data_IF_791297702774
#
_entry.id   IF_791297702774
#
_cell.length_a   1.000
_cell.length_b   1.000
_cell.length_c   1.000
_cell.angle_alpha   90.00
_cell.angle_beta   90.00
_cell.angle_gamma   90.00
#
_symmetry.space_group_name_H-M   'P 1'
#
loop_
_entity.id
_entity.type
_entity.pdbx_description
1 polymer ?
#
# COMPACT_ATOMS: atom_id res chain seq x y z
N UNK A 1 -19.77 21.85 9.23
CA UNK A 1 -19.85 21.02 7.97
C UNK A 1 -20.69 21.64 6.31
N UNK A 2 -20.62 22.55 6.47
CA UNK A 2 -21.36 23.58 5.38
C UNK A 2 -20.40 23.50 3.90
N UNK A 3 -19.69 22.77 3.73
CA UNK A 3 -18.89 22.24 2.32
C UNK A 3 -17.75 23.17 2.66
N UNK A 4 -17.32 23.84 3.55
CA UNK A 4 -16.33 24.77 4.04
C UNK A 4 -14.96 24.27 4.18
N UNK A 5 -13.92 25.08 3.47
CA UNK A 5 -13.09 24.17 3.57
C UNK A 5 -11.77 24.76 4.60
N UNK A 6 -12.03 23.55 5.45
CA UNK A 6 -11.08 24.28 7.37
C UNK A 6 -10.16 24.43 6.97
N UNK A 7 -9.00 24.00 6.15
CA UNK A 7 -7.72 23.89 6.03
C UNK A 7 -6.89 23.39 4.50
N UNK A 8 -5.87 23.90 4.03
CA UNK A 8 -5.48 23.40 2.73
C UNK A 8 -4.14 23.23 3.45
N UNK A 9 -3.57 22.40 2.67
CA UNK A 9 -1.97 21.59 2.35
C UNK A 9 -1.30 22.21 0.99
N UNK A 10 -0.20 22.96 0.89
CA UNK A 10 -0.22 23.56 -0.46
C UNK A 10 1.78 21.89 -0.10
N UNK A 11 1.58 21.51 -1.43
CA UNK A 11 2.65 21.37 -1.98
C UNK A 11 4.15 21.61 -1.18
N UNK A 12 4.21 23.16 -1.15
CA UNK A 12 5.65 23.80 -0.60
C UNK A 12 5.60 23.61 1.04
N UNK A 13 4.04 23.44 1.45
CA UNK A 13 4.22 23.07 3.04
C UNK A 13 4.53 21.62 3.26
N UNK A 14 4.56 20.54 1.93
CA UNK A 14 4.99 19.48 2.75
C UNK A 14 6.57 19.47 2.22
N UNK A 15 6.95 20.32 1.88
CA UNK A 15 8.75 20.08 2.22
C UNK A 15 9.42 19.37 0.59
N UNK A 16 8.50 19.57 -0.29
CA UNK A 16 8.70 19.07 -1.67
C UNK A 16 9.35 20.25 -2.65
N UNK A 17 10.46 20.75 -1.63
CA UNK A 17 10.88 21.87 -2.84
C UNK A 17 11.73 21.70 -3.84
N UNK A 18 11.81 20.15 -3.87
CA UNK A 18 12.97 19.79 -5.02
C UNK A 18 12.46 19.14 -5.86
N UNK A 19 10.83 18.86 -5.97
CA UNK A 19 10.05 18.23 -7.03
C UNK A 19 10.37 16.96 -7.66
N UNK A 20 10.68 15.89 -6.54
CA UNK A 20 11.64 14.88 -6.28
C UNK A 20 10.74 13.50 -5.81
N UNK A 21 9.41 13.58 -5.48
CA UNK A 21 8.39 12.68 -5.39
C UNK A 21 7.79 12.24 -6.59
N UNK A 22 7.32 11.40 -7.20
CA UNK A 22 6.72 10.90 -8.63
C UNK A 22 5.89 9.97 -8.38
N UNK A 23 4.66 10.62 -8.39
CA UNK A 23 3.52 9.43 -8.50
C UNK A 23 2.84 9.12 -9.92
N UNK A 24 2.97 7.80 -9.37
CA UNK A 24 2.94 6.70 -10.62
C UNK A 24 1.64 6.31 -10.95
N UNK A 25 0.47 5.67 -11.23
CA UNK A 25 -0.45 4.95 -10.93
C UNK A 25 0.05 3.49 -11.17
N UNK A 26 -0.01 2.02 -10.68
CA UNK A 26 0.08 1.27 -10.20
C UNK A 26 0.52 0.30 -11.75
N UNK A 27 -0.59 0.64 -12.39
CA UNK A 27 -0.66 -0.12 -14.26
C UNK A 27 0.71 0.60 -14.72
N UNK A 28 0.23 1.93 -15.02
CA UNK A 28 1.73 2.32 -15.69
C UNK A 28 2.97 2.07 -15.26
N UNK A 29 3.37 2.00 -13.99
CA UNK A 29 4.59 1.52 -13.46
C UNK A 29 4.56 0.35 -14.15
N UNK A 30 3.44 -0.66 -13.78
CA UNK A 30 3.73 -2.10 -14.23
C UNK A 30 3.98 -2.55 -15.63
N UNK A 31 3.52 -1.81 -16.86
CA UNK A 31 3.64 -1.58 -17.92
C UNK A 31 5.05 -1.23 -18.04
N UNK A 32 5.72 -0.55 -17.49
CA UNK A 32 6.97 0.21 -17.59
C UNK A 32 7.91 -0.96 -17.50
N UNK A 33 7.98 -1.42 -16.12
CA UNK A 33 8.59 -2.55 -15.83
C UNK A 33 8.41 -4.08 -16.53
N UNK A 34 7.43 -4.38 -17.20
CA UNK A 34 7.42 -5.40 -17.81
C UNK A 34 7.82 -4.58 -19.20
N UNK A 35 7.74 -3.76 -20.04
CA UNK A 35 8.18 -3.59 -21.07
C UNK A 35 9.65 -3.66 -21.10
N UNK A 36 10.23 -3.04 -19.66
CA UNK A 36 11.66 -3.63 -19.47
C UNK A 36 12.63 -5.34 -19.61
N UNK A 37 11.58 -6.22 -19.36
CA UNK A 37 11.82 -7.18 -18.39
C UNK A 37 11.12 -7.98 -19.87
N UNK A 38 10.18 -8.21 -20.35
CA UNK A 38 9.38 -8.73 -20.87
C UNK A 38 10.37 -9.93 -22.20
N UNK A 39 11.15 -9.44 -22.91
CA UNK A 39 12.47 -10.04 -23.39
C UNK A 39 13.76 -10.76 -22.43
N UNK A 40 13.59 -10.80 -21.25
CA UNK A 40 14.47 -11.40 -20.54
C UNK A 40 13.91 -12.13 -19.38
N UNK A 41 12.54 -12.09 -19.27
CA UNK A 41 12.10 -13.11 -18.15
C UNK A 41 10.73 -13.81 -19.11
N UNK A 42 10.91 -15.44 -18.43
CA UNK A 42 9.76 -15.70 -18.76
C UNK A 42 8.37 -15.71 -18.12
N UNK A 43 7.37 -14.80 -18.45
CA UNK A 43 5.87 -14.65 -18.14
C UNK A 43 5.10 -15.85 -18.08
N UNK A 44 4.34 -16.85 -17.29
CA UNK A 44 3.79 -17.11 -17.39
C UNK A 44 2.14 -16.75 -16.55
N UNK A 45 1.28 -16.39 -17.65
CA UNK A 45 0.02 -15.66 -17.48
C UNK A 45 -1.30 -16.30 -16.82
N UNK A 46 -1.80 -16.15 -16.02
CA UNK A 46 -3.02 -17.15 -16.02
C UNK A 46 -3.05 -18.18 -15.03
N UNK A 47 -2.07 -18.14 -14.34
CA UNK A 47 -1.41 -19.53 -13.78
C UNK A 47 -1.13 -18.73 -12.18
N UNK A 48 -1.12 -19.78 -11.36
CA UNK A 48 -0.72 -19.75 -9.90
C UNK A 48 -0.09 -21.04 -9.25
N UNK A 49 0.77 -20.52 -8.67
CA UNK A 49 2.02 -21.91 -7.38
C UNK A 49 0.20 -22.52 -6.67
N UNK A 50 0.45 -23.51 -6.65
CA UNK A 50 -0.47 -24.97 -5.73
C UNK A 50 0.81 -25.19 -4.42
N UNK A 51 1.99 -25.55 -5.11
CA UNK A 51 2.61 -26.17 -3.51
C UNK A 51 3.80 -25.40 -4.01
N UNK A 52 4.94 -25.53 -2.84
CA UNK A 52 6.12 -25.80 -2.94
C UNK A 52 6.63 -26.84 -2.00
N UNK A 53 8.08 -27.47 -3.06
CA UNK A 53 8.54 -28.54 -1.63
C UNK A 53 9.99 -28.34 -1.82
N UNK A 54 10.88 -28.02 -0.74
CA UNK A 54 12.20 -27.97 -1.09
C UNK A 54 12.60 -29.40 -1.12
N UNK A 55 13.77 -29.74 -2.13
CA UNK A 55 14.28 -30.86 -2.49
C UNK A 55 15.81 -30.78 -2.71
N UNK A 56 16.38 -31.56 -2.53
CA UNK A 56 17.88 -31.41 -2.80
C UNK A 56 18.34 -31.28 -4.17
N UNK A 57 17.35 -30.79 -5.31
CA UNK A 57 17.77 -30.30 -6.89
C UNK A 57 17.52 -29.04 -6.54
N UNK A 58 16.31 -28.55 -5.64
CA UNK A 58 16.24 -27.21 -5.56
C UNK A 58 14.92 -27.35 -4.95
N UNK A 59 14.09 -26.01 -5.53
CA UNK A 59 12.60 -25.65 -5.02
C UNK A 59 11.42 -26.43 -5.73
N UNK A 60 10.84 -27.39 -5.98
CA UNK A 60 9.63 -27.70 -6.75
C UNK A 60 8.73 -27.26 -6.40
N UNK A 61 8.20 -26.25 -7.93
CA UNK A 61 7.18 -25.29 -7.50
C UNK A 61 6.10 -26.24 -8.61
N UNK A 62 4.97 -26.45 -7.93
CA UNK A 62 3.69 -27.01 -8.65
C UNK A 62 2.41 -25.91 -8.96
N UNK A 63 1.82 -25.53 -10.08
CA UNK A 63 1.41 -24.82 -10.85
C UNK A 63 -0.63 -25.70 -10.70
N UNK A 64 -1.06 -24.22 -10.64
CA UNK A 64 -2.64 -24.80 -11.09
C UNK A 64 -2.67 -25.59 -12.25
N UNK A 65 -2.31 -25.05 -13.41
CA UNK A 65 -2.22 -25.03 -14.77
C UNK A 65 -0.79 -25.42 -15.58
N UNK A 66 -0.34 -25.28 -15.44
CA UNK A 66 1.43 -25.37 -16.09
C UNK A 66 2.08 -26.48 -15.09
N UNK A 67 3.27 -27.58 -16.16
CA UNK A 67 3.92 -28.29 -15.30
C UNK A 67 4.73 -28.21 -14.25
N UNK A 68 4.71 -29.27 -13.04
CA UNK A 68 5.64 -28.16 -12.39
C UNK A 68 7.33 -28.00 -12.61
N UNK A 69 8.19 -27.39 -11.95
CA UNK A 69 9.16 -26.84 -12.38
C UNK A 69 9.98 -27.05 -11.13
N UNK A 70 11.19 -27.19 -10.89
CA UNK A 70 12.78 -27.00 -10.42
C UNK A 70 13.26 -26.21 -10.48
N UNK A 71 13.09 -25.19 -9.45
CA UNK A 71 13.83 -23.90 -9.36
C UNK A 71 15.10 -23.68 -8.23
N UNK A 72 16.23 -22.87 -8.47
CA UNK A 72 16.93 -22.97 -7.53
C UNK A 72 16.50 -21.95 -6.38
N UNK A 73 15.46 -20.87 -6.63
CA UNK A 73 15.16 -19.90 -5.86
C UNK A 73 13.65 -19.40 -5.77
N UNK A 74 12.73 -19.19 -5.08
CA UNK A 74 11.43 -18.95 -5.17
C UNK A 74 11.57 -17.69 -4.45
N UNK A 75 11.29 -16.67 -5.41
CA UNK A 75 10.23 -15.02 -4.58
C UNK A 75 9.38 -14.85 -4.33
N UNK A 76 8.47 -14.62 -3.61
CA UNK A 76 7.17 -14.41 -3.36
C UNK A 76 6.89 -12.75 -3.25
N UNK A 77 6.51 -12.18 -4.11
CA UNK A 77 6.26 -10.65 -4.29
C UNK A 77 4.73 -10.70 -4.75
N UNK A 78 3.93 -11.39 -4.38
CA UNK A 78 2.72 -11.71 -5.18
C UNK A 78 1.66 -11.00 -3.63
N UNK A 79 2.36 -9.97 -2.74
CA UNK A 79 1.18 -8.96 -2.38
C UNK A 79 0.67 -8.78 -1.50
N UNK A 80 -0.17 -8.46 -0.63
CA UNK A 80 -0.81 -8.22 0.71
C UNK A 80 -0.96 -9.58 1.44
N UNK A 81 -2.39 -10.58 0.39
CA UNK A 81 -2.53 -11.75 0.28
C UNK A 81 -1.70 -13.45 -0.48
N UNK A 82 -0.57 -12.68 0.18
CA UNK A 82 0.74 -13.49 -0.37
C UNK A 82 0.11 -15.18 -0.32
N UNK A 83 0.06 -15.81 -1.75
CA UNK A 83 -0.10 -17.23 -1.46
C UNK A 83 1.49 -17.82 -1.21
N UNK A 84 2.67 -17.34 -1.92
CA UNK A 84 3.47 -18.01 -1.13
C UNK A 84 3.77 -18.05 0.16
N UNK A 85 3.50 -16.51 0.54
CA UNK A 85 3.87 -16.73 2.38
C UNK A 85 2.89 -17.65 2.81
N UNK A 86 1.56 -18.34 2.43
CA UNK A 86 0.98 -19.07 3.09
C UNK A 86 1.32 -20.53 2.92
N UNK A 87 1.57 -20.68 2.02
CA UNK A 87 2.56 -22.04 1.15
C UNK A 87 3.56 -22.45 1.86
N UNK A 88 4.22 -21.84 2.39
CA UNK A 88 5.73 -21.41 3.01
C UNK A 88 5.86 -21.26 4.83
N UNK A 89 5.23 -19.82 4.85
CA UNK A 89 5.44 -19.69 6.28
C UNK A 89 4.03 -20.20 6.99
N UNK A 90 3.36 -20.34 6.43
CA UNK A 90 1.77 -20.48 7.29
C UNK A 90 0.82 -19.21 7.16
N UNK A 91 -0.50 -19.48 8.04
CA UNK A 91 -2.00 -18.47 7.23
C UNK A 91 -1.11 -17.32 7.91
N UNK A 92 -2.06 -16.24 6.56
CA UNK A 92 -1.99 -14.79 6.90
C UNK A 92 -2.54 -14.46 8.22
N UNK A 93 -3.24 -15.17 9.25
CA UNK A 93 -3.65 -14.38 10.24
C UNK A 93 -2.51 -14.05 11.26
N UNK A 94 -1.23 -14.88 11.10
CA UNK A 94 -0.14 -15.11 11.86
C UNK A 94 0.45 -14.13 11.69
N UNK A 95 0.71 -13.32 11.00
CA UNK A 95 1.66 -12.07 9.99
C UNK A 95 0.73 -11.22 9.79
N UNK A 96 -0.35 -11.05 10.04
CA UNK A 96 -1.87 -9.79 9.96
C UNK A 96 -1.85 -8.92 10.88
N UNK A 97 -1.69 -7.95 11.06
CA UNK A 97 -1.94 -7.11 11.88
C UNK A 97 -2.90 -5.83 11.37
N UNK A 98 -4.32 -5.69 11.80
CA UNK A 98 -4.73 -4.64 11.35
C UNK A 98 -4.70 -3.80 12.00
N UNK A 99 -5.24 -2.67 11.51
CA UNK A 99 -5.53 -0.95 11.87
C UNK A 99 -6.88 -0.80 12.06
N UNK A 100 -7.81 -1.79 11.76
CA UNK A 100 -9.17 -1.57 12.13
C UNK A 100 -10.21 -1.03 11.63
N UNK A 101 -9.43 -0.59 10.56
CA UNK A 101 -10.14 0.07 9.15
C UNK A 101 -10.58 -0.66 7.87
N UNK A 102 -10.88 -0.40 7.02
CA UNK A 102 -11.29 -0.53 5.75
C UNK A 102 -11.31 0.62 4.56
N UNK A 103 -10.76 0.43 3.84
CA UNK A 103 -10.49 1.38 2.50
C UNK A 103 -11.48 0.85 0.99
N UNK A 104 -11.68 1.87 0.61
CA UNK A 104 -12.67 1.38 -0.94
C UNK A 104 -11.74 2.61 -1.70
N UNK A 105 -10.90 2.56 -2.74
CA UNK A 105 -10.19 3.18 -4.11
C UNK A 105 -11.12 2.96 -5.45
N UNK A 106 -11.72 3.91 -6.30
CA UNK A 106 -11.98 3.77 -7.56
C UNK A 106 -12.28 5.45 -8.17
N UNK A 107 -12.14 4.95 -9.64
CA UNK A 107 -12.03 6.10 -10.66
C UNK A 107 -12.82 6.74 -10.76
N UNK A 108 -13.05 7.73 -10.78
CA UNK A 108 -14.45 8.72 -10.87
C UNK A 108 -13.87 10.30 -12.15
N UNK A 109 -14.37 10.68 -12.64
CA UNK A 109 -14.28 12.06 -13.38
C UNK A 109 -13.65 12.75 -12.31
N UNK A 110 -12.61 13.81 -12.73
CA UNK A 110 -12.28 15.13 -12.13
C UNK A 110 -13.01 16.26 -11.96
N UNK A 111 -14.61 16.25 -11.53
CA UNK A 111 -15.55 16.59 -11.70
C UNK A 111 -15.33 18.04 -10.69
N UNK A 112 -14.58 18.09 -9.58
CA UNK A 112 -13.79 19.52 -8.50
C UNK A 112 -12.96 20.13 -9.35
N UNK A 113 -12.71 19.82 -10.28
CA UNK A 113 -11.11 20.43 -11.00
C UNK A 113 -10.17 20.61 -10.37
N UNK A 114 -9.78 19.66 -9.56
CA UNK A 114 -8.74 19.22 -8.73
C UNK A 114 -7.64 19.53 -9.17
N UNK A 115 -6.41 20.22 -8.97
CA UNK A 115 -5.30 20.37 -9.88
C UNK A 115 -4.13 19.86 -8.85
N UNK A 116 -3.86 18.87 -9.03
CA UNK A 116 -2.47 17.88 -8.44
C UNK A 116 -3.18 18.55 -6.82
N UNK A 117 -4.37 17.99 -6.63
CA UNK A 117 -4.59 18.23 -5.14
C UNK A 117 -5.91 17.40 -4.79
N UNK A 118 -6.03 17.14 -3.22
CA UNK A 118 -7.02 16.30 -2.62
C UNK A 118 -7.35 16.94 -2.13
N UNK A 119 -9.21 16.92 -1.62
CA UNK A 119 -9.90 16.91 -0.89
C UNK A 119 -10.95 15.76 0.01
N UNK A 120 -10.73 16.07 1.38
CA UNK A 120 -11.13 15.02 2.55
C UNK A 120 -11.98 15.70 3.32
N UNK A 121 -12.89 14.46 3.47
CA UNK A 121 -13.95 15.13 4.69
C UNK A 121 -14.41 14.07 5.67
N UNK A 122 -13.91 14.05 6.55
CA UNK A 122 -13.91 13.59 7.88
C UNK A 122 -14.76 13.93 8.68
N UNK A 123 -16.04 12.86 9.20
CA UNK A 123 -16.64 12.55 10.20
C UNK A 123 -16.17 11.44 11.57
N UNK A 124 -16.51 11.00 13.01
CA UNK A 124 -16.21 10.14 13.89
C UNK A 124 -16.49 8.77 13.24
N UNK A 125 -15.17 8.21 13.06
CA UNK A 125 -15.00 6.71 12.24
C UNK A 125 -15.14 6.58 10.84
N UNK A 126 -14.88 7.97 9.99
CA UNK A 126 -15.48 7.80 8.77
C UNK A 126 -14.40 8.82 8.03
N UNK A 127 -14.23 8.74 7.05
CA UNK A 127 -13.53 9.88 6.03
C UNK A 127 -13.69 9.59 4.49
N UNK A 128 -14.40 10.48 3.76
CA UNK A 128 -14.81 10.36 2.51
C UNK A 128 -13.31 11.41 2.06
N UNK A 129 -12.79 10.83 0.33
CA UNK A 129 -11.49 11.59 -0.14
C UNK A 129 -12.04 11.62 -1.65
N UNK A 130 -11.47 12.58 -2.25
CA UNK A 130 -10.97 12.55 -3.88
C UNK A 130 -9.69 13.07 -3.86
N UNK A 131 -9.20 13.14 -5.20
CA UNK A 131 -7.52 13.18 -5.15
C UNK A 131 -7.58 13.21 -6.79
N UNK A 132 -6.91 14.48 -7.58
CA UNK A 132 -6.47 14.16 -8.94
C UNK A 132 -5.63 13.16 -8.98
N UNK A 133 -6.19 12.78 -10.60
CA UNK A 133 -4.74 11.26 -10.95
C UNK A 133 -4.39 11.87 -12.69
N UNK A 134 -3.48 11.23 -12.97
CA UNK A 134 -2.65 11.60 -14.51
C UNK A 134 -3.34 12.62 -15.30
N UNK A 135 -2.54 13.56 -14.49
CA UNK A 135 -2.12 14.66 -14.64
C UNK A 135 -3.74 15.76 -14.89
N UNK A 136 -4.04 15.42 -13.69
CA UNK A 136 -5.78 15.92 -13.65
C UNK A 136 -6.61 15.41 -14.43
N UNK A 137 -6.63 14.30 -15.85
CA UNK A 137 -7.27 14.01 -16.66
C UNK A 137 -8.43 13.15 -15.56
N UNK A 138 -8.29 12.66 -14.72
CA UNK A 138 -9.21 11.87 -13.84
C UNK A 138 -8.95 11.97 -12.14
N UNK A 139 -10.25 11.06 -11.86
CA UNK A 139 -9.61 11.45 -9.98
C UNK A 139 -9.97 10.23 -9.41
N UNK A 140 -9.64 10.31 -8.41
CA UNK A 140 -10.05 8.82 -7.82
C UNK A 140 -10.70 9.07 -6.27
N UNK A 141 -11.94 8.37 -5.83
CA UNK A 141 -12.61 8.49 -4.91
C UNK A 141 -12.44 7.85 -3.77
N UNK A 142 -12.58 8.24 -2.62
CA UNK A 142 -12.24 7.20 -1.61
C UNK A 142 -12.88 7.01 -0.59
N UNK A 143 -13.09 5.92 0.16
CA UNK A 143 -13.42 5.43 1.41
C UNK A 143 -12.74 5.52 2.55
N UNK A 144 -12.72 5.49 3.74
CA UNK A 144 -11.91 4.51 4.66
C UNK A 144 -13.02 5.08 5.87
N UNK A 145 -13.22 3.61 6.98
CA UNK A 145 -14.19 3.51 7.51
C UNK A 145 -13.29 2.56 8.75
N UNK A 146 -13.58 2.84 10.08
CA UNK A 146 -13.47 2.14 11.12
C UNK A 146 -14.74 1.08 11.17
N UNK A 147 -14.26 -0.44 11.61
CA UNK A 147 -15.00 -1.63 11.60
C UNK A 147 -14.40 -2.68 12.20
N UNK A 148 -15.17 -3.08 12.97
CA UNK A 148 -14.80 -4.64 13.60
C UNK A 148 -14.12 -5.34 12.12
N UNK A 149 -13.86 -6.36 12.26
CA UNK A 149 -13.71 -7.64 11.58
C UNK A 149 -14.47 -7.72 10.62
N UNK A 150 -15.25 -7.48 9.21
CA UNK A 150 -16.30 -7.94 8.34
C UNK A 150 -15.64 -9.05 7.79
N UNK A 151 -16.36 -9.71 7.31
CA UNK A 151 -16.67 -10.92 6.49
C UNK A 151 -17.47 -10.67 5.58
N UNK A 152 -16.56 -11.00 4.49
CA UNK A 152 -16.81 -11.04 2.98
C UNK A 152 -16.12 -11.54 1.66
N UNK A 153 -16.43 -11.65 0.69
CA UNK A 153 -15.91 -12.25 -0.75
C UNK A 153 -14.70 -10.83 -0.93
N UNK A 154 -14.25 -11.36 -0.74
CA UNK A 154 -12.74 -10.43 -1.58
C UNK A 154 -12.51 -10.76 -3.25
N UNK A 155 -13.69 -11.38 -3.54
CA UNK A 155 -13.86 -11.60 -5.04
C UNK A 155 -15.45 -11.10 -5.66
N UNK A 156 -15.97 -10.50 -4.67
CA UNK A 156 -17.33 -10.04 -5.05
C UNK A 156 -17.20 -8.45 -4.42
N UNK A 157 -16.84 -7.65 -5.94
CA UNK A 157 -17.08 -6.42 -5.81
C UNK A 157 -18.25 -5.85 -5.14
N UNK A 158 -19.26 -6.45 -5.65
CA UNK A 158 -20.50 -5.99 -5.84
C UNK A 158 -20.93 -5.79 -3.85
N UNK A 159 -20.59 -6.83 -3.45
CA UNK A 159 -20.77 -7.17 -1.84
C UNK A 159 -19.95 -6.51 -0.93
N UNK A 160 -19.00 -6.16 -2.00
CA UNK A 160 -18.42 -4.87 -1.03
C UNK A 160 -18.60 -3.13 -1.15
N UNK A 161 -18.84 -3.44 -2.54
CA UNK A 161 -19.56 -2.30 -2.72
C UNK A 161 -20.61 -1.88 -2.04
N UNK A 162 -21.35 -2.91 -1.91
CA UNK A 162 -22.73 -3.10 -0.96
C UNK A 162 -22.17 -2.75 0.76
N UNK A 163 -21.36 -3.35 1.42
CA UNK A 163 -20.82 -3.15 2.64
C UNK A 163 -20.24 -1.64 3.08
N UNK A 164 -19.65 -0.27 2.02
CA UNK A 164 -19.68 0.65 1.77
C UNK A 164 -20.40 1.55 1.89
N UNK A 165 -21.71 1.15 0.97
CA UNK A 165 -23.39 1.91 0.97
C UNK A 165 -23.72 2.07 2.13
N UNK A 166 -24.01 0.52 2.56
CA UNK A 166 -24.40 0.31 4.17
C UNK A 166 -23.60 1.23 5.00
N UNK A 167 -22.22 1.71 5.21
CA UNK A 167 -21.57 2.31 5.91
C UNK A 167 -22.29 4.20 5.80
N UNK A 168 -21.82 4.48 4.80
CA UNK A 168 -21.90 5.95 3.97
C UNK A 168 -23.34 6.19 3.42
N UNK A 169 -23.79 5.33 3.21
CA UNK A 169 -25.95 5.75 2.61
C UNK A 169 -26.42 6.90 2.82
N UNK A 170 -26.45 6.89 4.15
CA UNK A 170 -27.22 7.87 5.44
C UNK A 170 -26.39 9.42 4.93
N UNK A 171 -25.17 9.22 4.89
CA UNK A 171 -24.03 10.49 5.24
C UNK A 171 -24.35 11.22 3.82
N UNK A 172 -24.85 12.24 4.27
CA UNK A 172 -25.31 13.75 3.14
C UNK A 172 -24.26 14.82 2.97
N UNK A 173 -22.89 14.52 3.52
CA UNK A 173 -22.08 15.73 4.42
C UNK A 173 -20.99 15.70 2.99
N UNK A 174 -20.68 16.84 2.40
CA UNK A 174 -20.12 16.90 0.87
C UNK A 174 -20.31 16.10 0.28
N UNK A 175 -19.58 15.52 -0.83
CA UNK A 175 -19.31 15.04 -2.29
C UNK A 175 -19.82 13.56 -1.61
N UNK A 176 -20.18 13.22 -0.67
CA UNK A 176 -20.24 11.71 -0.48
C UNK A 176 -21.65 10.75 -0.86
N UNK A 177 -22.61 11.17 -1.48
CA UNK A 177 -23.50 11.30 -2.00
C UNK A 177 -23.04 10.67 -3.72
N UNK A 178 -22.47 11.82 -4.11
CA UNK A 178 -21.90 11.83 -4.98
C UNK A 178 -20.95 10.44 -5.65
N UNK A 179 -20.20 10.69 -4.53
CA UNK A 179 -19.36 9.38 -4.62
C UNK A 179 -19.27 8.11 -5.06
N UNK A 180 -20.57 8.11 -3.74
CA UNK A 180 -21.38 6.69 -3.51
C UNK A 180 -21.85 6.28 -4.75
N UNK A 181 -22.34 7.26 -5.74
CA UNK A 181 -23.18 6.50 -6.89
C UNK A 181 -21.73 6.81 -8.28
N UNK A 182 -21.05 7.42 -8.10
CA UNK A 182 -19.92 7.30 -8.95
C UNK A 182 -19.20 5.70 -8.47
N UNK A 183 -19.01 5.42 -7.32
CA UNK A 183 -18.31 4.42 -7.04
C UNK A 183 -19.41 2.95 -7.69
N UNK A 184 -20.29 2.75 -8.14
CA UNK A 184 -21.57 2.12 -8.53
C UNK A 184 -20.91 0.88 -9.88
N UNK A 185 -20.48 2.45 -10.32
CA UNK A 185 -20.17 2.20 -12.00
C UNK A 185 -18.99 2.28 -11.99
N UNK A 186 -17.86 2.42 -11.16
CA UNK A 186 -16.45 2.52 -11.23
C UNK A 186 -15.94 1.09 -12.01
N UNK A 187 -15.35 1.10 -12.96
CA UNK A 187 -14.72 0.09 -13.58
C UNK A 187 -13.66 -0.87 -13.10
N UNK A 188 -12.67 0.15 -11.84
CA UNK A 188 -11.64 -0.47 -11.25
C UNK A 188 -12.23 -0.14 -9.89
N UNK A 189 -12.70 -1.20 -8.61
CA UNK A 189 -12.59 -0.86 -7.67
C UNK A 189 -11.79 -1.60 -6.85
N UNK A 190 -11.58 -0.89 -5.70
CA UNK A 190 -10.44 -1.57 -5.05
C UNK A 190 -11.34 -1.50 -3.50
N UNK A 191 -11.14 -2.52 -2.72
CA UNK A 191 -12.08 -2.59 -1.62
C UNK A 191 -10.36 -3.73 -0.74
N UNK A 192 -10.38 -3.25 0.59
CA UNK A 192 -9.73 -3.92 1.42
C UNK A 192 -9.38 -3.38 3.12
N UNK A 193 -9.58 -4.90 3.85
CA UNK A 193 -8.73 -4.13 5.43
C UNK A 193 -7.43 -3.50 5.32
N UNK A 194 -7.54 -2.18 6.00
CA UNK A 194 -6.25 -1.44 6.25
C UNK A 194 -5.24 -2.43 7.75
N UNK A 195 -4.07 -3.20 6.97
CA UNK A 195 -3.38 -3.71 7.74
C UNK A 195 -2.08 -3.29 7.17
N UNK A 196 -0.91 -4.30 8.51
CA UNK A 196 0.28 -4.54 7.88
C UNK A 196 0.87 -6.19 7.89
N UNK A 197 1.77 -7.12 7.35
CA UNK A 197 2.30 -7.76 7.28
C UNK A 197 3.53 -7.69 8.56
N UNK A 198 3.74 -8.46 9.36
CA UNK A 198 4.75 -8.15 10.59
C UNK A 198 5.20 -9.61 10.61
N UNK A 199 6.50 -9.88 9.82
CA UNK A 199 6.88 -11.63 10.03
C UNK A 199 8.17 -11.73 10.92
N UNK A 200 8.54 -12.59 11.75
CA UNK A 200 10.01 -12.66 12.00
C UNK A 200 11.11 -12.71 11.17
N UNK A 201 10.86 -13.18 10.49
CA UNK A 201 11.73 -13.95 9.09
C UNK A 201 11.54 -13.58 7.50
N UNK A 202 12.07 -13.12 6.66
CA UNK A 202 11.35 -13.13 5.38
C UNK A 202 11.38 -14.27 4.42
N UNK A 203 12.59 -15.08 4.91
CA UNK A 203 13.36 -16.46 4.27
C UNK A 203 13.45 -16.99 4.65
N UNK A 204 13.23 -18.42 4.05
CA UNK A 204 13.15 -19.91 4.88
C UNK A 204 13.28 -21.14 3.33
N UNK A 205 14.69 -21.79 4.18
CA UNK A 205 14.98 -22.37 2.90
C UNK A 205 15.53 -21.82 1.60
N UNK A 206 14.82 -22.28 0.68
CA UNK A 206 15.22 -21.42 -1.06
C UNK A 206 13.68 -20.34 -1.41
N UNK A 207 12.98 -20.03 -0.04
CA UNK A 207 11.86 -19.12 -0.39
C UNK A 207 12.49 -18.03 -0.21
N UNK A 208 12.27 -16.66 -0.27
CA UNK A 208 12.58 -15.13 -0.18
C UNK A 208 10.83 -14.55 -0.16
N UNK A 209 10.67 -13.80 0.70
CA UNK A 209 9.35 -12.79 0.35
C UNK A 209 9.94 -11.21 0.15
N UNK A 210 9.24 -10.80 -0.99
CA UNK A 210 9.71 -9.33 -1.24
C UNK A 210 8.58 -8.31 -1.13
N UNK A 211 8.08 -7.05 -1.14
CA UNK A 211 7.20 -5.95 -0.91
C UNK A 211 6.33 -6.81 -0.02
N UNK A 212 4.93 -6.27 -0.40
CA UNK A 212 4.03 -6.00 0.76
C UNK A 212 3.88 -8.19 1.51
N UNK A 213 4.30 -8.75 0.38
CA UNK A 213 4.62 -10.33 1.09
C UNK A 213 4.70 -10.55 1.97
N UNK A 214 6.06 -9.59 2.23
CA UNK A 214 7.10 -9.70 3.36
C UNK A 214 6.33 -8.70 4.53
N UNK A 215 6.15 -7.74 3.92
CA UNK A 215 6.34 -6.29 5.59
C UNK A 215 5.67 -5.28 4.80
N UNK A 216 4.70 -5.35 4.12
CA UNK A 216 3.22 -4.31 4.04
C UNK A 216 3.19 -3.05 4.76
N UNK A 217 3.73 -1.89 4.37
CA UNK A 217 3.39 -1.05 5.35
C UNK A 217 1.73 -0.47 5.99
N UNK A 218 1.03 -0.75 5.30
CA UNK A 218 -0.03 -0.05 4.88
C UNK A 218 -0.27 0.84 3.82
N UNK A 219 -0.94 1.18 2.98
CA UNK A 219 -1.88 1.86 1.72
C UNK A 219 -1.29 3.36 2.91
N UNK A 220 -1.56 3.25 4.03
CA UNK A 220 -1.84 4.86 4.52
C UNK A 220 -0.11 5.23 4.43
N UNK A 221 0.75 4.60 4.46
CA UNK A 221 1.93 4.86 4.65
C UNK A 221 2.39 5.96 3.43
N UNK A 222 1.86 5.57 2.19
CA UNK A 222 2.43 6.03 0.54
C UNK A 222 3.56 5.76 0.23
N UNK A 223 4.25 4.87 1.29
CA UNK A 223 5.85 3.87 1.08
C UNK A 223 5.66 2.43 0.12
N UNK A 224 4.43 1.70 -0.24
CA UNK A 224 4.75 0.65 -0.18
C UNK A 224 5.50 0.28 -1.53
N UNK A 225 5.22 1.07 -2.54
CA UNK A 225 5.82 1.18 -4.01
C UNK A 225 7.49 1.06 -4.07
N UNK A 226 8.00 1.84 -2.93
CA UNK A 226 9.10 2.37 -2.37
C UNK A 226 9.79 1.37 -2.06
N UNK A 227 9.31 1.03 -0.96
CA UNK A 227 9.36 -0.63 -0.46
C UNK A 227 9.89 -1.34 -1.17
N UNK A 228 8.78 -2.26 -1.57
CA UNK A 228 9.11 -2.99 -2.53
C UNK A 228 10.05 -3.27 -3.80
N UNK A 229 10.34 -1.79 -4.35
CA UNK A 229 11.62 -1.47 -5.47
C UNK A 229 13.14 -1.68 -5.05
N UNK A 230 12.94 -1.07 -3.51
CA UNK A 230 13.76 -1.16 -2.77
C UNK A 230 14.29 -2.38 -2.09
N UNK A 231 13.60 -2.86 -2.05
CA UNK A 231 13.41 -4.59 -1.76
C UNK A 231 14.03 -5.45 -3.26
N UNK A 232 13.04 -5.35 -3.58
CA UNK A 232 13.78 -6.27 -5.05
C UNK A 232 15.16 -5.41 -5.25
N UNK A 233 15.13 -4.78 -5.51
CA UNK A 233 17.02 -3.97 -5.79
C UNK A 233 17.90 -4.51 -4.82
N UNK A 234 17.85 -4.73 -3.27
CA UNK A 234 18.56 -4.92 -1.79
C UNK A 234 18.80 -6.69 -2.58
N UNK A 235 17.72 -7.50 -2.56
CA UNK A 235 17.52 -8.73 -2.59
C UNK A 235 18.28 -9.09 -4.18
N UNK A 236 18.14 -8.86 -5.43
CA UNK A 236 19.18 -8.94 -6.30
C UNK A 236 20.49 -8.94 -6.27
N UNK A 237 20.84 -7.54 -5.78
CA UNK A 237 22.17 -6.90 -5.12
C UNK A 237 23.19 -7.91 -4.10
N UNK A 238 22.07 -8.43 -3.48
CA UNK A 238 22.73 -9.74 -2.43
C UNK A 238 22.94 -10.93 -3.24
N UNK A 239 22.05 -10.97 -4.08
CA UNK A 239 22.44 -12.25 -4.75
C UNK A 239 22.97 -12.66 -5.93
N UNK A 240 23.64 -10.80 -6.67
CA UNK A 240 25.15 -10.95 -7.33
C UNK A 240 26.05 -11.13 -6.41
N UNK A 241 26.24 -10.45 -5.19
CA UNK A 241 27.45 -10.25 -4.22
C UNK A 241 27.39 -11.53 -3.78
N UNK A 242 26.76 -12.07 -3.66
CA UNK A 242 26.62 -13.65 -2.96
C UNK A 242 26.95 -14.94 -3.88
N UNK A 243 27.82 -14.55 -5.11
CA UNK A 243 27.03 -15.45 -6.45
C UNK A 243 26.14 -16.15 -6.71
N UNK A 244 25.08 -16.21 -6.22
CA UNK A 244 23.67 -16.99 -6.49
C UNK A 244 23.89 -17.83 -4.53
N UNK A 245 24.47 -17.93 -3.75
CA UNK A 245 24.08 -18.28 -2.59
C UNK A 245 22.97 -17.14 -1.37
N UNK A 246 21.79 -18.34 -2.18
CA UNK A 246 20.56 -17.57 -1.65
C UNK A 246 20.30 -17.75 -0.30
N UNK A 247 21.08 -18.29 0.68
CA UNK A 247 20.83 -18.67 1.96
C UNK A 247 21.78 -16.69 2.73
N UNK A 248 22.82 -17.01 2.32
CA UNK A 248 23.66 -15.86 2.60
C UNK A 248 23.01 -14.47 2.19
N UNK A 249 22.14 -14.62 1.07
CA UNK A 249 21.82 -13.50 0.07
C UNK A 249 20.55 -12.81 0.84
N UNK A 250 19.31 -13.69 1.32
CA UNK A 250 18.67 -13.60 1.86
C UNK A 250 18.94 -13.47 3.36
N UNK A 251 19.39 -13.41 4.16
CA UNK A 251 20.00 -13.17 5.33
C UNK A 251 20.18 -11.90 5.07
N UNK A 252 21.59 -11.25 4.30
CA UNK A 252 22.00 -10.40 4.49
C UNK A 252 20.61 -8.84 3.77
N UNK A 253 19.81 -9.53 2.52
CA UNK A 253 18.94 -8.68 2.57
C UNK A 253 17.82 -8.40 3.41
N UNK A 254 17.72 -9.26 4.62
CA UNK A 254 16.79 -8.86 5.50
C UNK A 254 17.15 -7.99 6.72
N UNK A 255 18.85 -8.25 6.90
CA UNK A 255 19.54 -7.21 7.59
C UNK A 255 19.29 -6.06 7.15
N UNK A 256 19.38 -5.55 5.55
CA UNK A 256 19.87 -4.19 5.04
C UNK A 256 18.15 -3.38 5.23
N UNK A 257 17.09 -4.61 5.05
CA UNK A 257 15.84 -3.74 4.71
C UNK A 257 14.55 -3.66 6.12
N UNK A 258 15.08 -4.95 7.22
CA UNK A 258 14.35 -4.93 8.42
C UNK A 258 14.35 -3.25 9.24
N UNK A 259 15.01 -2.51 9.11
CA UNK A 259 14.89 -0.97 9.52
C UNK A 259 14.39 -0.21 9.12
N UNK A 260 14.66 -0.51 7.73
CA UNK A 260 13.71 0.66 6.37
C UNK A 260 11.89 0.13 7.00
N UNK A 261 11.94 -0.97 6.77
CA UNK A 261 10.02 -1.60 6.76
C UNK A 261 9.44 -1.06 7.85
N UNK A 262 10.42 -1.43 8.73
CA UNK A 262 9.40 -1.00 10.27
C UNK A 262 9.11 0.30 10.67
N UNK A 263 9.93 1.16 9.96
CA UNK A 263 10.13 2.61 9.98
C UNK A 263 9.08 3.00 8.94
N UNK A 264 9.03 2.33 7.97
CA UNK A 264 7.49 2.29 6.87
C UNK A 264 6.15 2.21 7.67
N UNK A 265 6.08 1.09 8.50
CA UNK A 265 5.27 0.79 9.06
C UNK A 265 4.42 1.46 10.47
N UNK A 266 5.22 1.88 10.55
CA UNK A 266 5.27 3.02 11.69
C UNK A 266 4.13 4.28 11.07
N UNK A 267 4.94 4.67 10.39
CA UNK A 267 4.43 5.73 9.46
C UNK A 267 2.65 4.67 8.84
N UNK A 268 2.90 3.92 8.29
CA UNK A 268 1.11 3.47 8.51
C UNK A 268 0.17 3.72 9.39
N UNK A 269 1.01 3.14 10.64
CA UNK A 269 -0.05 2.93 11.75
C UNK A 269 -0.32 4.68 12.35
N UNK A 270 0.55 5.60 12.53
CA UNK A 270 0.45 7.05 12.66
C UNK A 270 -0.46 7.22 11.70
N UNK A 271 -0.82 7.23 10.61
CA UNK A 271 -1.76 7.56 9.17
C UNK A 271 -2.78 7.10 9.87
N UNK A 272 -3.06 5.77 9.96
CA UNK A 272 -4.70 4.95 10.46
C UNK A 272 -5.44 5.58 11.36
N UNK A 273 -4.36 5.94 12.73
CA UNK A 273 -4.63 7.14 13.75
C UNK A 273 -5.26 8.44 13.45
N UNK A 274 -4.83 8.32 12.57
CA UNK A 274 -4.95 10.31 12.27
C UNK A 274 -6.13 10.55 11.13
N UNK A 275 -5.88 9.43 10.25
CA UNK A 275 -7.20 9.65 9.09
C UNK A 275 -8.36 9.30 9.36
N UNK A 276 -8.65 8.74 10.33
CA UNK A 276 -10.18 8.02 10.87
C UNK A 276 -9.85 8.30 12.57
N UNK A 277 -10.38 9.36 13.14
CA UNK A 277 -10.32 9.75 14.32
C UNK A 277 -11.87 9.24 14.78
N UNK A 278 -12.18 8.96 15.90
CA UNK A 278 -13.95 8.23 16.28
C UNK A 278 -14.15 9.62 17.35
N UNK A 279 -13.10 10.69 17.45
CA UNK A 279 -14.10 11.71 18.54
C UNK A 279 -13.89 12.93 18.10
N UNK A 280 -15.35 13.55 17.92
CA UNK A 280 -15.58 14.64 17.51
C UNK A 280 -14.63 15.51 17.87
N UNK A 281 -14.63 15.68 19.26
CA UNK A 281 -13.89 16.57 19.65
C UNK A 281 -12.49 16.93 19.52
N UNK A 282 -11.61 15.68 18.88
CA UNK A 282 -10.59 15.43 18.60
C UNK A 282 -10.21 16.21 16.79
N UNK A 283 -11.56 15.62 16.17
CA UNK A 283 -11.66 16.54 14.81
C UNK A 283 -11.66 17.92 15.02
N UNK A 284 -12.45 18.51 15.95
CA UNK A 284 -12.92 19.97 15.58
C UNK A 284 -11.64 20.43 16.22
N UNK A 285 -11.03 19.79 17.19
CA UNK A 285 -9.54 20.77 17.59
C UNK A 285 -8.73 20.30 16.69
N UNK A 286 -8.06 19.60 15.99
CA UNK A 286 -7.17 19.51 14.96
C UNK A 286 -7.83 19.84 13.69
N UNK A 287 -9.24 20.03 13.37
CA UNK A 287 -9.73 21.23 12.71
C UNK A 287 -9.40 22.85 12.99
N UNK A 288 -9.37 22.83 14.40
CA UNK A 288 -9.05 24.36 14.78
C UNK A 288 -7.58 24.73 14.75
N UNK A 289 -6.94 23.74 14.77
CA UNK A 289 -5.54 23.77 14.96
C UNK A 289 -5.10 24.02 13.27
N UNK A 290 -5.96 23.35 12.24
CA UNK A 290 -5.42 23.78 10.62
C UNK A 290 -5.88 25.62 10.38
N UNK A 291 -7.05 26.01 11.42
CA UNK A 291 -6.88 27.11 10.79
C UNK A 291 -6.18 28.26 11.34
N UNK A 292 -5.34 27.59 12.57
CA UNK A 292 -3.99 28.53 13.10
C UNK A 292 -2.61 28.21 12.45
N UNK A 293 -2.39 29.17 11.33
CA UNK A 293 -0.97 28.90 10.70
C UNK A 293 0.19 28.57 11.21
N UNK A 294 0.56 28.89 12.36
CA UNK A 294 1.88 28.26 13.27
C UNK A 294 1.30 27.14 13.44
N UNK A 295 0.51 26.52 14.65
CA UNK A 295 0.10 25.36 14.61
C UNK A 295 0.02 24.13 13.70
N UNK A 296 -0.72 24.68 12.48
CA UNK A 296 -0.63 23.84 11.00
C UNK A 296 0.94 23.28 10.57
N UNK A 297 2.04 24.78 10.52
CA UNK A 297 3.37 24.69 10.14
C UNK A 297 3.86 23.96 11.13
N UNK A 298 3.51 23.98 12.10
CA UNK A 298 4.28 23.02 13.24
C UNK A 298 3.97 21.25 12.97
N UNK A 299 2.62 20.90 13.28
CA UNK A 299 2.18 19.78 13.22
C UNK A 299 2.70 19.39 11.53
N UNK A 300 2.94 19.82 10.79
CA UNK A 300 3.25 19.78 9.40
C UNK A 300 4.29 19.02 9.07
N UNK A 301 5.59 20.02 9.71
CA UNK A 301 6.87 19.67 9.87
C UNK A 301 7.24 18.47 10.73
N UNK A 302 6.49 18.08 11.56
CA UNK A 302 6.56 17.10 12.27
C UNK A 302 6.27 15.68 11.46
N UNK A 303 4.85 15.69 10.99
CA UNK A 303 4.56 14.87 9.95
C UNK A 303 5.32 14.16 9.16
N UNK A 304 5.78 15.68 8.25
CA UNK A 304 7.47 15.80 6.69
C UNK A 304 8.24 14.98 7.58
N UNK A 305 8.75 15.49 8.95
CA UNK A 305 9.97 15.14 9.52
C UNK A 305 10.02 13.64 9.61
N UNK A 306 8.72 13.10 10.09
CA UNK A 306 8.88 11.39 10.03
C UNK A 306 8.67 10.42 9.07
N UNK A 307 7.52 11.28 7.72
CA UNK A 307 7.71 10.53 6.46
C UNK A 307 9.52 10.31 5.49
N UNK A 308 9.87 11.35 6.10
CA UNK A 308 11.24 11.87 5.36
C UNK A 308 12.37 10.78 6.26
N UNK A 309 11.86 10.84 7.38
CA UNK A 309 13.25 9.96 8.09
C UNK A 309 12.96 8.43 7.85
N UNK A 310 11.66 7.76 7.60
CA UNK A 310 11.27 6.97 6.83
C UNK A 310 11.78 6.88 5.92
N UNK A 311 11.50 7.55 4.78
CA UNK A 311 11.91 7.52 3.07
C UNK A 311 13.47 6.83 3.10
N UNK A 312 13.99 8.00 3.82
CA UNK A 312 15.61 7.81 4.30
C UNK A 312 16.01 6.79 5.28
N UNK A 313 15.34 5.65 5.74
CA UNK A 313 15.75 4.49 5.98
C UNK A 313 16.82 3.46 6.00
N UNK A 314 17.18 3.85 4.83
CA UNK A 314 18.28 3.12 4.21
C UNK A 314 18.99 3.60 3.48
N UNK A 315 20.14 3.13 3.34
CA UNK A 315 21.33 3.72 2.39
C UNK A 315 21.65 2.71 1.16
N UNK A 316 21.14 2.78 -0.21
CA UNK A 316 21.48 1.73 -0.69
C UNK A 316 22.81 1.47 -1.00
N UNK A 317 23.40 0.18 -1.43
CA UNK A 317 24.69 -0.09 -1.82
C UNK A 317 24.80 0.15 -3.29
N UNK A 318 25.49 0.16 -3.85
CA UNK A 318 25.93 0.09 -5.33
C UNK A 318 26.50 -1.20 -5.59
N UNK A 319 25.89 -2.24 -6.57
CA UNK A 319 26.06 -3.58 -6.43
C UNK A 319 26.72 -3.44 -8.02
N UNK A 320 27.89 -3.43 -8.12
CA UNK A 320 28.61 -3.21 -9.57
C UNK A 320 28.72 -5.12 -10.37
#
# INVERSE_FOLDING_TARGET
LNGKIEGRLSEASIGNEHGMDIEIMRDDLGDILYNLTKDKANYIWGDSITAIQETEAGAEVRFAHSKPQIFDMVIGADGLHSNVRRLTFGEEAQFKRTLGCYIAIFTTDNYLNLDHNQQFYTIPGKTVGIYSARDNTEAKGLFIFKSGTLTYDRHDAEEQKNLVNSVFGNEMGWETQHLLHAMKDAPDFYFDEICQIQMPTWSKGRVTLVGDAAYCPSPLSGQGTSLALVGAYVLAGELKAAQGDYAKASALYEQEMRTFAEKNQKVGLFAAESMVENSHFKILLRNWMLRVPFLMTVMFKMVVKMIAKAAKGITLKEYD
#
